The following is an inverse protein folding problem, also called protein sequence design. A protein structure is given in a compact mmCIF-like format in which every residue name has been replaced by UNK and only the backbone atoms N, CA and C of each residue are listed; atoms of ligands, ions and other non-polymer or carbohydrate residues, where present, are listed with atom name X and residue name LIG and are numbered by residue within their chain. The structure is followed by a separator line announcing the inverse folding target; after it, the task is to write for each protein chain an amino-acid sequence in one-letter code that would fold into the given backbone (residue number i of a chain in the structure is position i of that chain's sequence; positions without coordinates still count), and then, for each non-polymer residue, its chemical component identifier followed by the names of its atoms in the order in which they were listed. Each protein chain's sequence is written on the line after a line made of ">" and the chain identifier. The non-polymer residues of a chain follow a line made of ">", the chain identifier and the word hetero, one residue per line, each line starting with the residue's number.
data_IF_626417432158
#
_entry.id   IF_626417432158
#
_cell.length_a   1.000
_cell.length_b   1.000
_cell.length_c   1.000
_cell.angle_alpha   90.00
_cell.angle_beta   90.00
_cell.angle_gamma   90.00
#
_symmetry.space_group_name_H-M   'P 1'
#
loop_
_entity.id
_entity.type
_entity.pdbx_description
1 polymer ?
#
# COMPACT_ATOMS: atom_id res chain seq x y z
N UNK A 1 20.18 34.59 38.74
CA UNK A 1 18.70 34.34 39.05
C UNK A 1 18.42 34.35 37.00
N UNK A 2 17.97 33.36 36.41
CA UNK A 2 17.51 32.16 37.04
C UNK A 2 18.12 30.74 36.26
N UNK A 3 18.16 29.55 36.97
CA UNK A 3 18.19 28.27 36.10
C UNK A 3 17.61 27.93 34.75
N UNK A 4 17.97 27.06 33.97
CA UNK A 4 17.04 26.36 34.02
C UNK A 4 17.52 25.05 32.95
N UNK A 5 18.28 24.05 33.04
CA UNK A 5 18.71 23.10 32.44
C UNK A 5 17.23 22.68 31.79
N UNK A 6 17.27 22.52 30.57
CA UNK A 6 16.93 21.51 29.84
C UNK A 6 17.52 20.13 29.18
N UNK A 7 17.59 19.40 30.22
CA UNK A 7 17.71 18.04 29.58
C UNK A 7 16.58 17.52 28.85
N UNK A 8 16.33 17.26 27.40
CA UNK A 8 16.38 16.63 26.64
C UNK A 8 16.72 15.49 26.50
N UNK A 9 16.70 14.48 27.10
CA UNK A 9 16.85 13.11 27.09
C UNK A 9 15.02 12.90 26.38
N UNK A 10 15.11 13.17 25.09
CA UNK A 10 13.96 12.48 23.87
C UNK A 10 14.64 11.02 24.34
N UNK A 11 13.57 10.77 25.47
CA UNK A 11 13.80 8.70 25.91
C UNK A 11 13.16 7.93 24.05
N UNK A 12 14.39 7.14 23.86
CA UNK A 12 14.01 6.09 22.66
C UNK A 12 13.01 5.48 23.72
N UNK A 13 12.28 5.51 22.79
CA UNK A 13 10.56 5.16 23.28
C UNK A 13 10.78 3.51 22.29
N UNK A 14 11.21 2.51 23.38
CA UNK A 14 11.74 0.93 22.48
C UNK A 14 10.31 0.82 21.34
N UNK A 15 10.57 0.46 20.28
CA UNK A 15 8.91 0.12 19.55
C UNK A 15 7.74 -0.50 20.16
N UNK A 16 6.99 -0.59 20.46
CA UNK A 16 6.39 -1.38 20.87
C UNK A 16 5.84 -2.59 20.61
N UNK A 17 6.11 -3.40 21.52
CA UNK A 17 5.93 -4.86 21.20
C UNK A 17 6.22 -5.96 20.56
N UNK A 18 5.06 -5.62 19.40
CA UNK A 18 4.31 -5.72 18.41
C UNK A 18 4.80 -5.48 17.35
N UNK A 19 5.71 -4.82 16.85
CA UNK A 19 6.24 -4.67 15.47
C UNK A 19 7.27 -5.32 14.84
N UNK A 20 6.56 -6.11 13.86
CA UNK A 20 7.72 -7.39 13.17
C UNK A 20 8.45 -6.76 12.59
N UNK A 21 9.52 -7.29 12.09
CA UNK A 21 10.06 -6.62 10.58
C UNK A 21 10.25 -8.05 9.66
N UNK A 22 9.61 -7.67 8.23
CA UNK A 22 9.35 -8.45 7.49
C UNK A 22 10.32 -9.53 7.14
N UNK A 23 11.38 -8.89 7.51
CA UNK A 23 12.92 -10.14 7.34
C UNK A 23 12.69 -10.90 8.39
N UNK A 24 11.92 -10.94 9.72
CA UNK A 24 11.72 -12.09 10.77
C UNK A 24 10.46 -12.92 10.72
N UNK A 25 9.27 -12.13 9.97
CA UNK A 25 8.26 -12.85 9.20
C UNK A 25 8.93 -14.17 8.52
N UNK A 26 9.42 -14.20 8.11
CA UNK A 26 10.24 -15.53 7.01
C UNK A 26 10.84 -16.56 7.61
N UNK A 27 11.14 -16.32 9.26
CA UNK A 27 12.08 -17.21 9.63
C UNK A 27 11.59 -18.00 11.43
N UNK A 28 10.15 -17.07 11.31
CA UNK A 28 9.80 -17.20 12.56
C UNK A 28 8.27 -18.83 12.55
N UNK A 29 8.29 -18.55 11.37
CA UNK A 29 7.17 -19.55 10.79
C UNK A 29 7.16 -20.61 11.15
N UNK A 30 7.02 -20.83 12.46
CA UNK A 30 6.70 -22.07 12.96
C UNK A 30 5.43 -22.96 12.89
N UNK A 31 5.67 -23.87 11.82
CA UNK A 31 4.16 -24.50 10.72
C UNK A 31 3.26 -24.93 11.86
N UNK A 32 3.76 -25.39 13.31
CA UNK A 32 2.92 -26.15 13.79
C UNK A 32 1.42 -25.19 15.19
N UNK A 33 1.14 -24.46 14.79
CA UNK A 33 0.28 -23.02 15.62
C UNK A 33 -0.72 -22.85 14.84
N UNK A 34 -0.60 -22.50 13.68
CA UNK A 34 -1.40 -21.64 12.48
C UNK A 34 -2.56 -22.57 11.78
N UNK A 35 -3.88 -22.14 12.02
CA UNK A 35 -4.94 -22.30 11.05
C UNK A 35 -4.63 -23.01 9.86
N UNK A 36 -5.04 -23.67 9.14
CA UNK A 36 -5.18 -23.37 7.71
C UNK A 36 -5.70 -22.45 6.83
N UNK A 37 -6.37 -21.59 7.22
CA UNK A 37 -7.16 -20.14 7.04
C UNK A 37 -5.59 -19.04 7.13
N UNK A 38 -5.05 -19.16 8.41
CA UNK A 38 -4.31 -18.36 8.73
C UNK A 38 -2.66 -18.57 8.07
N UNK A 39 -2.27 -19.72 7.02
CA UNK A 39 -1.40 -19.56 6.02
C UNK A 39 -1.62 -19.44 5.37
N UNK A 40 -2.68 -19.62 4.68
CA UNK A 40 -3.15 -19.23 3.77
C UNK A 40 -3.15 -17.65 3.33
N UNK A 41 -3.58 -17.03 4.50
CA UNK A 41 -3.15 -14.90 4.76
C UNK A 41 -1.86 -14.64 4.61
N UNK A 42 -0.92 -15.50 5.54
CA UNK A 42 -0.19 -15.39 5.60
C UNK A 42 1.10 -15.23 3.63
N UNK A 43 1.03 -16.59 3.65
CA UNK A 43 1.49 -16.59 2.12
C UNK A 43 0.70 -15.18 1.28
N UNK A 44 -0.28 -15.00 1.55
CA UNK A 44 -0.94 -14.23 0.10
C UNK A 44 -0.08 -12.69 1.03
N UNK A 45 0.47 -12.16 2.08
CA UNK A 45 0.60 -11.05 2.40
C UNK A 45 2.30 -11.27 2.11
N UNK A 46 2.86 -12.36 2.49
CA UNK A 46 4.25 -12.25 2.13
C UNK A 46 4.50 -12.59 0.27
N UNK A 47 3.88 -13.04 -0.38
CA UNK A 47 3.75 -12.55 -1.97
C UNK A 47 3.58 -11.48 -2.17
N UNK A 48 2.29 -10.39 -1.31
CA UNK A 48 2.42 -9.06 -2.15
C UNK A 48 3.57 -8.30 -1.62
N UNK A 49 3.97 -8.27 -0.26
CA UNK A 49 5.34 -7.80 -0.08
C UNK A 49 6.25 -8.06 -0.20
N UNK A 50 6.83 -9.40 -0.92
CA UNK A 50 7.87 -9.50 -1.95
C UNK A 50 7.52 -8.33 -3.17
N UNK A 51 6.51 -8.73 -3.46
CA UNK A 51 6.27 -8.29 -4.69
C UNK A 51 6.41 -6.97 -5.10
N UNK A 52 6.04 -5.89 -3.63
CA UNK A 52 6.24 -4.37 -3.83
C UNK A 52 7.73 -4.48 -3.19
N UNK A 53 8.73 -5.05 -2.63
CA UNK A 53 9.71 -5.24 -2.25
C UNK A 53 9.82 -4.45 -0.51
N UNK A 54 9.05 -5.11 0.19
CA UNK A 54 8.62 -4.36 1.54
C UNK A 54 10.17 -4.67 2.20
N UNK A 55 10.42 -5.67 1.99
CA UNK A 55 12.25 -5.76 2.97
C UNK A 55 12.91 -4.58 2.24
N UNK A 56 13.30 -3.94 1.12
CA UNK A 56 14.05 -3.21 0.32
C UNK A 56 13.98 -1.49 1.34
N UNK A 57 12.39 -1.19 1.51
CA UNK A 57 12.20 -0.03 1.98
C UNK A 57 11.91 0.15 3.36
N UNK A 58 12.57 -1.40 4.23
CA UNK A 58 12.53 -1.26 5.32
C UNK A 58 10.91 -1.08 6.10
N UNK A 59 10.34 -1.69 5.63
CA UNK A 59 8.39 -1.36 5.99
C UNK A 59 8.26 -2.41 7.47
N UNK A 60 7.61 -2.30 8.04
CA UNK A 60 7.32 -2.89 9.12
C UNK A 60 5.85 -3.10 8.63
N UNK A 61 5.24 -4.60 9.29
CA UNK A 61 4.05 -4.73 9.70
C UNK A 61 3.89 -4.60 11.50
N UNK A 62 2.79 -4.50 11.71
CA UNK A 62 2.54 -4.42 12.80
C UNK A 62 1.86 -5.53 13.69
N UNK A 63 1.08 -6.17 14.17
CA UNK A 63 0.20 -7.41 14.63
C UNK A 63 -0.53 -7.98 13.00
N UNK A 64 0.28 -8.79 12.90
CA UNK A 64 -0.13 -10.00 11.52
C UNK A 64 -1.47 -10.04 11.85
N UNK A 65 -2.18 -10.69 12.72
CA UNK A 65 -3.52 -10.59 12.68
C UNK A 65 -4.57 -9.72 12.23
N UNK A 66 -3.94 -8.69 12.77
CA UNK A 66 -4.59 -7.03 12.86
C UNK A 66 -4.34 -6.74 11.07
N UNK A 67 -3.35 -7.09 10.45
CA UNK A 67 -2.59 -6.71 9.02
C UNK A 67 -3.81 -7.80 8.15
N UNK A 68 -4.08 -9.04 9.13
CA UNK A 68 -4.79 -9.82 7.88
C UNK A 68 -6.27 -9.57 7.56
N UNK A 69 -6.77 -8.89 8.32
CA UNK A 69 -7.88 -8.60 8.28
C UNK A 69 -8.26 -7.45 7.38
N UNK A 70 -6.97 -7.26 6.57
CA UNK A 70 -7.03 -6.18 5.38
C UNK A 70 -6.95 -7.05 4.33
N UNK A 71 -7.26 -8.16 4.16
CA UNK A 71 -7.69 -9.21 3.25
C UNK A 71 -8.99 -9.47 3.21
N UNK A 72 -10.00 -9.58 4.25
CA UNK A 72 -11.54 -9.57 4.09
C UNK A 72 -12.05 -7.87 3.69
N UNK A 73 -12.96 -7.83 2.67
CA UNK A 73 -13.48 -6.77 2.11
C UNK A 73 -14.89 -6.35 3.15
N UNK A 74 -14.70 -6.66 4.42
CA UNK A 74 -15.86 -6.68 5.26
C UNK A 74 -15.86 -4.88 5.73
N UNK A 75 -16.66 -4.37 5.11
CA UNK A 75 -16.49 -2.51 5.70
C UNK A 75 -17.05 -2.17 6.56
N UNK A 76 -17.43 -2.54 8.08
CA UNK A 76 -17.36 -2.41 9.39
C UNK A 76 -16.65 -2.80 10.15
N UNK A 77 -15.49 -4.10 9.61
CA UNK A 77 -14.05 -4.57 10.43
C UNK A 77 -13.34 -3.18 10.98
N UNK A 78 -13.23 -3.91 11.77
CA UNK A 78 -12.41 -2.72 13.02
C UNK A 78 -10.72 -2.93 12.91
N UNK A 79 -9.54 -2.29 12.39
CA UNK A 79 -8.22 -3.05 12.57
C UNK A 79 -7.41 -2.39 13.67
N UNK A 80 -6.78 -3.15 14.79
CA UNK A 80 -6.41 -2.45 15.73
C UNK A 80 -4.66 -2.28 15.61
N UNK A 81 -4.30 -1.16 16.10
CA UNK A 81 -2.87 -0.84 15.61
C UNK A 81 -1.86 -0.64 16.96
N UNK A 82 -0.71 -1.31 16.67
CA UNK A 82 0.12 -0.76 17.83
C UNK A 82 0.07 0.15 19.18
N UNK A 83 -0.20 1.31 18.07
CA UNK A 83 -0.34 2.35 19.18
C UNK A 83 -1.72 2.60 19.56
N UNK A 84 -1.97 1.24 20.10
CA UNK A 84 -3.24 1.46 20.96
C UNK A 84 -5.02 2.06 19.73
N UNK A 85 -4.45 2.32 18.42
CA UNK A 85 -5.61 3.49 17.96
C UNK A 85 -6.47 1.84 16.84
N UNK A 86 -7.85 2.60 16.48
CA UNK A 86 -8.37 1.62 15.90
C UNK A 86 -9.34 2.02 14.73
N UNK A 87 -9.00 1.68 13.91
CA UNK A 87 -9.38 2.41 12.24
C UNK A 87 -10.51 1.05 11.52
N UNK A 88 -11.33 1.80 11.01
CA UNK A 88 -12.30 1.02 10.13
C UNK A 88 -11.49 0.85 9.51
N UNK A 89 -11.77 -0.79 8.39
CA UNK A 89 -11.18 -0.84 6.96
C UNK A 89 -11.65 -0.04 6.00
N UNK A 90 -12.89 0.66 5.50
CA UNK A 90 -13.14 1.28 4.76
C UNK A 90 -12.31 2.41 4.73
N UNK A 91 -12.23 3.16 5.37
CA UNK A 91 -11.02 4.64 6.01
C UNK A 91 -9.46 4.30 5.69
N UNK A 92 -8.84 2.78 5.70
CA UNK A 92 -7.94 1.87 5.46
C UNK A 92 -7.82 2.18 4.00
N UNK A 93 -8.79 1.64 2.83
CA UNK A 93 -9.06 1.64 2.05
C UNK A 93 -9.48 2.76 0.94
N UNK A 94 -9.72 3.51 1.91
CA UNK A 94 -9.74 5.12 1.59
C UNK A 94 -8.46 6.15 1.21
N UNK A 95 -7.69 5.84 2.14
CA UNK A 95 -6.52 6.49 2.15
C UNK A 95 -5.13 5.48 1.29
N UNK A 96 -5.22 4.38 1.78
CA UNK A 96 -4.45 3.61 0.30
C UNK A 96 -4.83 4.18 -0.90
N UNK A 97 -6.18 4.32 -1.00
CA UNK A 97 -6.67 4.91 -2.81
C UNK A 97 -6.25 5.68 -3.30
N UNK A 98 -6.17 6.88 -2.29
CA UNK A 98 -5.86 8.63 -2.68
C UNK A 98 -4.12 8.61 -2.14
N UNK A 99 -3.10 7.58 -1.39
CA UNK A 99 -2.15 7.32 -1.55
C UNK A 99 -1.61 6.89 -2.76
N UNK A 100 -2.22 5.92 -3.28
CA UNK A 100 -1.38 5.63 -4.85
C UNK A 100 -1.84 6.33 -5.62
N UNK A 101 -3.14 6.90 -5.64
CA UNK A 101 -3.37 8.02 -6.66
C UNK A 101 -2.99 8.90 -6.44
N UNK A 102 -2.36 9.68 -5.50
CA UNK A 102 -1.17 10.86 -4.98
C UNK A 102 0.05 10.35 -5.54
N UNK A 103 0.47 9.00 -5.81
CA UNK A 103 1.89 8.82 -6.13
C UNK A 103 1.48 8.72 -7.73
N UNK A 104 1.03 8.38 -7.79
CA UNK A 104 0.77 8.55 -9.61
C UNK A 104 0.75 9.63 -10.69
N UNK A 105 -0.19 10.49 -9.92
CA UNK A 105 -0.47 11.79 -10.33
C UNK A 105 1.30 12.67 -10.02
N UNK A 106 1.83 12.55 -8.80
CA UNK A 106 3.16 12.72 -8.68
C UNK A 106 4.05 12.34 -10.11
N UNK A 107 3.47 10.87 -10.16
CA UNK A 107 4.51 10.88 -10.84
C UNK A 107 4.66 11.05 -12.42
N UNK A 108 3.36 11.19 -12.85
CA UNK A 108 2.75 11.91 -14.32
C UNK A 108 3.71 13.48 -14.18
N UNK A 109 3.44 14.23 -13.56
CA UNK A 109 4.11 15.34 -13.13
C UNK A 109 6.07 15.58 -13.52
N UNK A 110 6.45 14.74 -13.36
CA UNK A 110 7.86 13.96 -13.30
C UNK A 110 8.15 13.70 -14.65
N UNK A 111 7.41 12.97 -15.21
CA UNK A 111 7.23 12.03 -16.92
C UNK A 111 7.72 13.04 -17.65
N UNK A 112 6.75 14.25 -18.38
CA UNK A 112 6.93 15.07 -19.34
C UNK A 112 8.33 15.89 -18.44
N UNK A 113 9.02 16.33 -20.07
CA UNK A 113 10.45 16.60 -19.43
C UNK A 113 9.72 18.39 -19.69
N UNK A 114 10.63 19.07 -18.85
CA UNK A 114 10.64 20.13 -18.57
C UNK A 114 10.39 20.88 -19.47
N UNK A 115 9.05 21.80 -19.29
CA UNK A 115 8.38 22.81 -20.55
C UNK A 115 9.08 23.98 -19.62
N UNK A 116 8.78 25.32 -20.23
CA UNK A 116 9.17 27.05 -20.11
C UNK A 116 7.96 27.19 -19.28
N UNK A 117 6.51 26.22 -19.13
CA UNK A 117 5.96 26.52 -18.10
C UNK A 117 5.80 25.76 -16.69
N UNK A 118 7.28 24.90 -16.84
CA UNK A 118 7.10 24.36 -15.06
C UNK A 118 7.07 25.12 -14.09
N UNK A 119 6.65 24.62 -12.78
CA UNK A 119 6.76 25.27 -12.10
C UNK A 119 7.40 24.49 -10.93
N UNK A 120 8.69 24.93 -10.52
CA UNK A 120 9.39 24.52 -9.42
C UNK A 120 9.94 22.42 -9.84
N UNK A 121 10.06 22.66 -11.75
CA UNK A 121 10.25 21.49 -12.26
C UNK A 121 9.52 20.49 -12.42
N UNK A 122 8.08 20.59 -12.21
CA UNK A 122 6.75 19.70 -12.10
C UNK A 122 6.18 20.47 -13.52
N UNK A 123 5.93 19.30 -14.22
CA UNK A 123 4.78 19.86 -15.71
C UNK A 123 3.12 19.49 -14.93
N UNK A 124 2.48 20.37 -15.15
CA UNK A 124 0.81 20.72 -14.48
C UNK A 124 0.85 20.36 -16.06
N UNK A 125 0.74 20.50 -16.96
CA UNK A 125 0.76 20.77 -18.17
C UNK A 125 0.16 18.97 -18.64
N UNK A 126 0.57 18.57 -18.59
CA UNK A 126 0.74 16.75 -18.60
C UNK A 126 -0.54 16.29 -18.74
N UNK A 127 -1.59 17.20 -18.87
CA UNK A 127 -3.50 15.94 -18.94
C UNK A 127 -3.54 16.88 -20.67
N UNK A 128 -2.54 17.79 -21.18
CA UNK A 128 -2.65 18.43 -22.19
C UNK A 128 -1.90 17.40 -23.41
N UNK A 129 -0.47 17.27 -22.77
CA UNK A 129 0.39 16.39 -23.57
C UNK A 129 -0.17 14.86 -23.31
N UNK A 130 -0.75 14.52 -22.70
CA UNK A 130 -1.86 13.10 -22.68
C UNK A 130 -2.87 12.80 -23.65
N UNK A 131 -3.50 14.33 -24.48
CA UNK A 131 -4.84 14.37 -25.11
C UNK A 131 -4.45 13.05 -26.42
N UNK A 132 -3.66 13.07 -26.55
CA UNK A 132 -3.10 11.73 -27.42
C UNK A 132 -3.61 10.15 -27.31
N UNK A 133 -3.89 10.13 -25.68
CA UNK A 133 -3.66 8.77 -25.45
C UNK A 133 -5.37 8.73 -25.30
N UNK A 134 -5.77 7.51 -25.19
CA UNK A 134 -7.23 6.78 -24.73
C UNK A 134 -7.45 7.38 -23.10
N UNK A 135 -9.05 7.90 -23.27
CA UNK A 135 -9.44 7.91 -21.52
C UNK A 135 -8.87 6.93 -20.51
N UNK A 136 -8.92 5.43 -20.96
CA UNK A 136 -8.61 4.45 -19.80
C UNK A 136 -6.80 4.65 -19.64
N UNK A 137 -6.18 5.30 -20.16
CA UNK A 137 -4.81 4.87 -20.18
C UNK A 137 -4.12 6.84 -19.78
N UNK A 138 -5.43 7.80 -19.45
CA UNK A 138 -5.20 8.88 -18.71
C UNK A 138 -5.60 8.38 -17.16
N UNK A 139 -6.57 7.96 -17.22
CA UNK A 139 -7.47 8.04 -15.63
C UNK A 139 -6.32 7.59 -14.89
N UNK A 140 -5.79 7.71 -13.74
CA UNK A 140 -5.11 7.16 -12.20
C UNK A 140 -5.79 6.01 -12.20
N UNK A 141 -7.03 6.20 -11.86
CA UNK A 141 -7.66 5.41 -11.14
C UNK A 141 -7.89 3.63 -11.84
N UNK A 142 -8.14 3.60 -12.94
CA UNK A 142 -7.91 2.75 -14.23
C UNK A 142 -7.02 2.21 -14.18
N UNK A 143 -5.69 2.73 -14.22
CA UNK A 143 -4.57 2.48 -14.79
C UNK A 143 -4.15 2.08 -13.57
N UNK A 144 -4.25 2.42 -12.20
CA UNK A 144 -3.82 1.15 -10.80
C UNK A 144 -4.76 0.26 -10.94
N UNK A 145 -6.71 0.30 -11.55
CA UNK A 145 -7.36 -0.72 -11.33
C UNK A 145 -6.38 -2.05 -12.59
N UNK A 146 -5.73 -1.56 -13.36
CA UNK A 146 -4.99 -2.15 -14.40
C UNK A 146 -4.20 -3.11 -14.08
N UNK A 147 -3.07 -2.16 -13.15
CA UNK A 147 -1.96 -2.84 -12.30
C UNK A 147 -2.25 -3.82 -11.25
N UNK A 148 -2.99 -3.18 -10.45
CA UNK A 148 -3.50 -4.23 -9.27
C UNK A 148 -3.95 -5.69 -10.06
N UNK A 149 -5.17 -5.78 -10.95
CA UNK A 149 -5.56 -6.78 -11.70
C UNK A 149 -4.31 -8.00 -12.68
N UNK A 150 -3.69 -6.95 -12.97
CA UNK A 150 -2.07 -7.98 -13.73
C UNK A 150 -1.24 -8.82 -12.45
N UNK A 151 -1.09 -8.56 -11.01
CA UNK A 151 -0.35 -8.55 -10.67
C UNK A 151 -0.47 -9.49 -9.17
N UNK A 152 -1.94 -9.15 -9.01
CA UNK A 152 -2.53 -9.50 -7.61
C UNK A 152 -4.06 -10.15 -8.32
N UNK A 153 -4.25 -11.63 -8.36
CA UNK A 153 -5.20 -12.28 -8.56
C UNK A 153 -5.52 -13.05 -7.41
N UNK A 154 -6.67 -12.98 -6.91
CA UNK A 154 -7.55 -13.55 -5.67
C UNK A 154 -6.72 -12.93 -4.38
N UNK A 155 -6.80 -11.74 -4.31
CA UNK A 155 -5.68 -10.89 -3.45
C UNK A 155 -6.57 -11.37 -2.05
N UNK A 156 -8.26 -10.85 -2.43
CA UNK A 156 -8.95 -11.01 -1.68
C UNK A 156 -10.05 -11.82 -0.83
N UNK A 157 -9.84 -12.53 0.83
CA UNK A 157 -10.47 -13.39 0.79
C UNK A 157 -12.16 -13.25 1.53
N UNK A 158 -12.88 -14.03 0.40
CA UNK A 158 -14.23 -13.45 0.12
C UNK A 158 -14.89 -14.98 1.38
N UNK A 159 -15.97 -15.12 1.76
CA UNK A 159 -16.53 -16.06 2.19
C UNK A 159 -17.48 -17.17 1.60
N UNK A 160 -17.04 -16.91 0.25
CA UNK A 160 -17.96 -17.73 -0.48
C UNK A 160 -16.66 -18.34 -1.63
N UNK A 161 -17.62 -20.14 -2.06
CA UNK A 161 -16.23 -20.80 -2.39
C UNK A 161 -15.88 -20.17 -4.16
N UNK A 162 -14.39 -20.24 -4.38
CA UNK A 162 -13.98 -19.43 -5.05
C UNK A 162 -14.71 -19.90 -6.64
N UNK A 163 -15.11 -20.86 -6.67
CA UNK A 163 -15.80 -21.56 -7.85
C UNK A 163 -16.98 -20.61 -8.02
N UNK A 164 -17.29 -20.10 -7.19
CA UNK A 164 -19.01 -19.41 -7.09
C UNK A 164 -18.77 -17.97 -7.49
N UNK A 165 -17.58 -17.26 -7.17
CA UNK A 165 -17.44 -15.86 -7.30
C UNK A 165 -16.77 -15.40 -8.51
N UNK A 166 -17.88 -14.74 -9.39
CA UNK A 166 -17.52 -14.10 -10.99
C UNK A 166 -16.10 -13.24 -10.26
N UNK A 167 -15.24 -13.55 -11.37
CA UNK A 167 -13.75 -13.27 -11.67
C UNK A 167 -13.98 -11.36 -11.50
N UNK A 168 -15.22 -10.66 -12.19
CA UNK A 168 -15.62 -9.48 -12.23
C UNK A 168 -15.72 -8.55 -10.51
N UNK A 169 -16.27 -9.79 -9.87
CA UNK A 169 -16.49 -9.16 -8.44
C UNK A 169 -15.41 -9.57 -7.29
N UNK A 170 -14.61 -10.36 -7.77
CA UNK A 170 -13.04 -11.08 -6.95
C UNK A 170 -12.58 -9.75 -7.63
N UNK A 171 -11.88 -9.05 -8.79
CA UNK A 171 -11.63 -7.89 -8.91
C UNK A 171 -11.78 -6.80 -8.69
N UNK A 172 -12.81 -6.54 -7.98
CA UNK A 172 -13.27 -5.24 -7.11
C UNK A 172 -12.94 -5.63 -5.93
N UNK A 173 -13.25 -6.84 -5.35
CA UNK A 173 -12.62 -7.08 -3.79
C UNK A 173 -10.64 -6.76 -3.37
N UNK A 174 -9.98 -7.44 -4.61
CA UNK A 174 -8.97 -7.24 -4.73
C UNK A 174 -8.46 -6.13 -4.83
N UNK A 175 -8.90 -5.51 -5.47
CA UNK A 175 -8.17 -3.86 -5.38
C UNK A 175 -8.52 -3.35 -3.97
N UNK A 176 -9.84 -3.31 -2.83
CA UNK A 176 -10.25 -2.92 -2.10
C UNK A 176 -8.79 -3.46 -0.85
N UNK A 177 -8.74 -4.51 -0.95
CA UNK A 177 -7.91 -5.11 0.06
C UNK A 177 -6.37 -4.80 -0.45
N UNK A 178 -6.24 -4.30 -1.43
CA UNK A 178 -4.74 -3.80 -1.90
C UNK A 178 -4.76 -2.60 -1.05
N UNK A 179 -5.84 -1.94 -1.59
CA UNK A 179 -5.56 -0.33 -0.64
C UNK A 179 -6.03 -0.25 0.90
N UNK A 180 -6.74 -1.15 1.34
CA UNK A 180 -6.72 -1.51 2.85
C UNK A 180 -5.54 -1.99 3.34
N UNK A 181 -4.35 -2.78 2.74
CA UNK A 181 -2.82 -3.14 3.00
C UNK A 181 -2.02 -1.82 3.00
N UNK A 182 -2.36 -0.84 1.46
CA UNK A 182 -1.65 0.30 1.28
C UNK A 182 -1.79 1.00 2.87
N UNK A 183 -2.87 1.41 2.91
CA UNK A 183 -3.56 2.18 4.10
C UNK A 183 -3.13 1.87 5.47
N UNK A 184 -2.51 0.37 5.58
CA UNK A 184 -2.73 -0.15 6.89
C UNK A 184 -0.98 0.41 6.86
N UNK A 185 -0.30 -0.09 6.01
CA UNK A 185 1.55 -0.02 6.16
C UNK A 185 1.78 1.59 6.10
N UNK A 186 0.96 2.39 5.41
CA UNK A 186 1.08 3.98 5.37
C UNK A 186 0.96 4.71 7.11
N UNK A 187 0.25 3.40 7.93
CA UNK A 187 0.09 4.57 9.10
C UNK A 187 1.18 3.65 10.38
N UNK A 188 2.07 2.92 9.98
CA UNK A 188 2.60 2.39 10.88
C UNK A 188 4.13 2.93 10.29
N UNK A 189 4.39 3.41 9.00
CA UNK A 189 5.95 3.30 8.84
C UNK A 189 5.66 5.00 8.30
N UNK A 190 7.10 5.14 8.75
CA UNK A 190 7.25 6.44 7.70
C UNK A 190 6.90 6.97 6.83
N UNK A 191 6.34 8.18 6.04
CA UNK A 191 6.04 8.56 5.47
C UNK A 191 6.78 8.40 4.38
N UNK A 192 8.19 9.24 3.81
CA UNK A 192 9.10 8.89 3.17
C UNK A 192 8.96 7.64 2.43
N UNK A 193 9.81 6.25 3.44
CA UNK A 193 9.63 4.89 3.25
C UNK A 193 8.56 4.69 2.27
N UNK A 194 7.18 4.77 2.78
CA UNK A 194 5.96 4.75 1.89
C UNK A 194 6.05 5.13 0.67
N UNK A 195 6.16 6.23 0.80
CA UNK A 195 6.43 7.37 -0.47
C UNK A 195 7.09 7.00 -1.64
N UNK A 196 8.33 6.82 -0.99
CA UNK A 196 9.31 5.96 -2.38
C UNK A 196 8.92 4.70 -3.00
N UNK A 197 8.53 3.86 -1.62
CA UNK A 197 7.95 2.42 -2.23
C UNK A 197 6.74 2.52 -3.06
N UNK A 198 6.32 3.16 -3.07
CA UNK A 198 4.70 3.81 -3.69
C UNK A 198 5.34 4.38 -5.22
N UNK A 199 6.20 5.16 -5.19
CA UNK A 199 6.77 5.37 -6.17
C UNK A 199 7.59 4.44 -7.42
N UNK A 200 8.42 3.42 -6.51
CA UNK A 200 9.43 2.69 -7.17
C UNK A 200 8.70 1.18 -7.86
N UNK A 201 7.75 0.80 -7.16
CA UNK A 201 7.14 -0.18 -7.00
C UNK A 201 5.53 -0.23 -7.66
N UNK A 202 4.89 0.73 -7.87
CA UNK A 202 3.42 0.81 -8.38
C UNK A 202 3.57 2.18 -9.30
N UNK A 203 3.79 3.31 -9.05
CA UNK A 203 3.68 4.56 -10.00
C UNK A 203 4.99 4.27 -11.20
N UNK A 204 6.27 4.36 -10.96
CA UNK A 204 6.88 3.82 -12.14
C UNK A 204 6.70 2.68 -13.26
N UNK A 205 6.35 1.76 -12.78
CA UNK A 205 5.48 0.04 -12.76
C UNK A 205 4.28 0.95 -13.98
N UNK A 206 3.71 1.64 -13.45
CA UNK A 206 1.96 1.51 -14.23
C UNK A 206 2.73 2.59 -15.44
N UNK A 207 3.30 4.08 -15.40
CA UNK A 207 3.91 4.80 -16.18
C UNK A 207 4.34 4.30 -17.24
N UNK A 208 5.61 3.02 -16.40
CA UNK A 208 6.65 2.34 -17.96
C UNK A 208 5.14 1.58 -18.68
N UNK A 209 4.30 0.63 -18.04
CA UNK A 209 3.06 0.21 -18.85
C UNK A 209 2.40 1.26 -19.94
N UNK A 210 2.28 2.56 -19.65
CA UNK A 210 1.87 3.40 -20.54
C UNK A 210 3.12 4.16 -21.97
N UNK A 211 4.20 4.43 -21.37
CA UNK A 211 4.55 5.33 -22.19
C UNK A 211 6.28 4.43 -22.63
N UNK A 212 6.10 3.10 -22.33
CA UNK A 212 7.47 2.51 -22.95
C UNK A 212 8.72 2.51 -22.12
N UNK A 213 8.96 3.67 -21.29
CA UNK A 213 10.14 3.84 -20.60
C UNK A 213 10.41 3.15 -19.27
#
# INVERSE_FOLDING_TARGET
>A
MWALRNSFSILRQNPPSRIVRWQRFYVTASKSKLNGHQLKDQEKLQSLGRSLGFDRYGILFGDFEEFSKCLYPKKHSVVNFPDGKAYQLAHLQILGGSLLRLSLLRSFLEVFKKSTQDVCGLDFNYEAKMSHLSASKRSPDMLLKHFIRGRYDRLARLPMPESVVPLRIQRVFDQRSFHAVIGYVSLINDENAVSILLRDNVARPVIKGVFGH
#
